data_IF_989911956760
#
_entry.id   IF_989911956760
#
_cell.length_a   1.000
_cell.length_b   1.000
_cell.length_c   1.000
_cell.angle_alpha   90.00
_cell.angle_beta   90.00
_cell.angle_gamma   90.00
#
_symmetry.space_group_name_H-M   'P 1'
#
loop_
_entity.id
_entity.type
_entity.pdbx_description
1 polymer ?
#
# COMPACT_ATOMS: atom_id res chain seq x y z
N UNK A 1 25.92 -9.82 5.93
CA UNK A 1 26.62 -10.26 4.36
C UNK A 1 25.98 -11.96 3.83
N UNK A 2 25.23 -12.61 4.24
CA UNK A 2 24.67 -13.91 4.06
C UNK A 2 24.37 -13.69 2.86
N UNK A 3 22.94 -12.95 2.29
CA UNK A 3 21.92 -12.46 1.80
C UNK A 3 22.23 -12.14 0.57
N UNK A 4 23.81 -11.59 0.00
CA UNK A 4 23.93 -11.21 -1.22
C UNK A 4 24.49 -12.34 -2.18
N UNK A 5 24.50 -13.45 -2.12
CA UNK A 5 24.39 -14.87 -2.67
C UNK A 5 23.39 -15.63 -2.99
N UNK A 6 22.61 -15.63 -2.54
CA UNK A 6 21.19 -16.24 -2.20
C UNK A 6 20.80 -16.27 -3.78
N UNK A 7 19.91 -17.03 -4.35
CA UNK A 7 19.10 -16.84 -5.38
C UNK A 7 17.99 -17.16 -4.84
N UNK A 8 17.05 -15.95 -4.99
CA UNK A 8 15.73 -15.88 -4.18
C UNK A 8 14.64 -17.06 -4.88
N UNK A 9 14.97 -17.65 -5.80
CA UNK A 9 14.23 -18.93 -5.96
C UNK A 9 13.99 -20.06 -4.76
N UNK A 10 15.13 -19.97 -3.94
CA UNK A 10 15.49 -20.73 -3.20
C UNK A 10 15.51 -20.87 -1.81
N UNK A 11 14.64 -19.88 -1.30
CA UNK A 11 14.33 -19.32 0.12
C UNK A 11 13.52 -20.20 0.74
N UNK A 12 14.60 -21.13 1.43
CA UNK A 12 13.95 -21.81 2.52
C UNK A 12 13.01 -21.45 3.62
N UNK A 13 11.77 -22.16 4.11
CA UNK A 13 10.70 -21.81 4.32
C UNK A 13 11.30 -21.36 5.93
N UNK A 14 12.62 -21.69 6.80
CA UNK A 14 13.04 -20.98 7.48
C UNK A 14 13.67 -19.46 7.46
N UNK A 15 14.02 -18.83 6.17
CA UNK A 15 14.06 -17.61 6.16
C UNK A 15 13.25 -17.19 5.86
N UNK A 16 12.23 -17.17 5.51
CA UNK A 16 10.73 -16.70 4.70
C UNK A 16 10.20 -15.74 6.39
N UNK A 17 10.38 -16.16 7.54
CA UNK A 17 10.03 -15.64 8.24
C UNK A 17 10.97 -14.06 8.91
N UNK A 18 12.20 -14.27 9.05
CA UNK A 18 13.24 -13.39 9.06
C UNK A 18 12.67 -11.89 7.57
N UNK A 19 12.70 -12.87 6.19
CA UNK A 19 12.21 -12.33 5.45
C UNK A 19 10.89 -11.13 5.36
N UNK A 20 9.72 -12.14 5.52
CA UNK A 20 8.64 -11.15 6.27
C UNK A 20 8.95 -9.94 7.12
N UNK A 21 9.58 -10.13 7.81
CA UNK A 21 9.66 -9.05 9.22
C UNK A 21 10.67 -7.89 8.56
N UNK A 22 11.62 -8.22 7.51
CA UNK A 22 12.18 -7.34 6.89
C UNK A 22 11.28 -6.46 6.17
N UNK A 23 10.30 -6.97 5.05
CA UNK A 23 9.40 -6.40 3.81
C UNK A 23 8.57 -5.55 4.67
N UNK A 24 8.20 -6.17 5.97
CA UNK A 24 6.98 -5.44 6.83
C UNK A 24 7.28 -4.52 7.20
N UNK A 25 8.89 -4.05 7.58
CA UNK A 25 9.83 -2.67 7.92
C UNK A 25 9.98 -1.53 6.74
N UNK A 26 10.02 -2.02 5.65
CA UNK A 26 9.96 -1.27 4.49
C UNK A 26 8.79 -0.89 3.41
N UNK A 27 7.49 -1.99 3.96
CA UNK A 27 6.16 -1.52 4.03
C UNK A 27 5.63 -0.19 5.11
N UNK A 28 5.95 -0.59 6.19
CA UNK A 28 6.21 0.66 7.26
C UNK A 28 6.71 1.81 6.80
N UNK A 29 8.09 1.91 6.26
CA UNK A 29 8.76 3.17 5.65
C UNK A 29 8.03 3.53 4.84
N UNK A 30 7.86 2.92 4.18
CA UNK A 30 7.03 3.44 2.54
C UNK A 30 5.97 3.85 2.93
N UNK A 31 4.85 3.64 3.40
CA UNK A 31 3.86 3.88 4.40
C UNK A 31 3.92 5.80 4.99
N UNK A 32 5.20 5.76 5.90
CA UNK A 32 5.78 6.42 6.87
C UNK A 32 6.11 8.13 5.56
N UNK A 33 6.47 7.61 4.93
CA UNK A 33 7.16 8.28 3.92
C UNK A 33 6.46 9.26 2.84
N UNK A 34 5.03 8.42 2.75
CA UNK A 34 3.94 8.75 2.04
C UNK A 34 2.92 9.32 3.02
N UNK A 35 3.01 9.40 4.18
CA UNK A 35 2.29 10.26 4.99
C UNK A 35 2.59 11.25 5.72
N UNK A 36 4.22 11.08 6.00
CA UNK A 36 5.33 12.21 6.65
C UNK A 36 5.10 13.74 5.24
N UNK A 37 4.74 13.34 3.92
CA UNK A 37 4.81 14.67 3.44
C UNK A 37 3.47 15.51 3.63
N UNK A 38 2.80 15.11 4.89
CA UNK A 38 1.53 16.04 4.63
C UNK A 38 1.50 16.44 6.01
N UNK A 39 2.69 15.68 7.12
CA UNK A 39 2.64 15.79 8.31
C UNK A 39 2.99 17.39 9.02
N UNK A 40 2.98 17.96 8.41
CA UNK A 40 3.74 19.54 8.56
C UNK A 40 3.04 20.82 8.73
N UNK A 41 1.84 20.11 10.29
CA UNK A 41 1.29 21.61 10.49
C UNK A 41 1.73 21.36 12.21
N UNK A 42 2.36 21.97 12.65
CA UNK A 42 2.88 22.34 14.23
C UNK A 42 1.70 22.93 14.41
N UNK A 43 0.62 22.49 14.90
CA UNK A 43 -0.85 23.04 16.16
C UNK A 43 -1.70 23.33 14.64
N UNK A 44 -2.82 22.76 15.19
CA UNK A 44 -4.38 22.81 14.63
C UNK A 44 -4.61 24.50 14.26
N UNK A 45 -5.25 25.04 14.16
CA UNK A 45 -6.09 26.50 13.69
C UNK A 45 -6.90 26.86 15.07
N UNK A 46 -6.84 27.83 15.98
CA UNK A 46 -8.01 27.82 17.03
C UNK A 46 -9.51 27.79 16.26
N UNK A 47 -10.15 27.10 17.04
CA UNK A 47 -11.57 26.92 16.25
C UNK A 47 -12.57 27.98 17.24
N UNK A 48 -12.10 29.36 17.15
CA UNK A 48 -12.83 30.41 17.78
C UNK A 48 -14.25 30.61 18.00
N UNK A 49 -15.43 29.49 17.14
CA UNK A 49 -16.77 29.29 17.42
C UNK A 49 -16.65 28.33 17.93
N UNK A 50 -16.18 27.53 17.86
CA UNK A 50 -15.85 26.21 19.51
C UNK A 50 -15.67 26.97 20.33
N UNK A 51 -14.40 27.47 20.89
CA UNK A 51 -13.73 27.97 21.78
C UNK A 51 -15.16 28.81 22.62
N UNK A 52 -15.63 29.75 21.98
CA UNK A 52 -16.70 30.80 22.46
C UNK A 52 -17.66 29.83 23.29
N UNK A 53 -18.10 28.93 22.06
CA UNK A 53 -19.19 28.50 22.36
C UNK A 53 -19.20 27.39 23.54
N UNK A 54 -18.01 26.61 23.76
CA UNK A 54 -17.83 26.24 24.66
C UNK A 54 -17.34 26.46 26.40
N UNK A 55 -16.91 27.91 25.97
CA UNK A 55 -16.52 29.23 27.30
C UNK A 55 -18.05 29.79 27.76
N UNK A 56 -19.03 29.74 26.99
CA UNK A 56 -20.17 30.76 27.29
C UNK A 56 -20.51 30.68 28.67
N UNK A 57 -20.85 29.57 28.76
CA UNK A 57 -20.76 29.63 30.85
C UNK A 57 -20.00 30.43 32.17
N UNK A 58 -18.93 30.41 31.39
CA UNK A 58 -17.64 30.87 31.99
C UNK A 58 -17.49 32.40 31.92
N UNK A 59 -18.40 33.18 31.84
CA UNK A 59 -18.70 34.82 31.63
C UNK A 59 -17.53 35.03 30.56
N UNK A 60 -17.49 34.30 29.46
CA UNK A 60 -16.29 34.86 28.71
C UNK A 60 -15.02 34.11 28.91
N UNK A 61 -14.59 33.84 29.97
CA UNK A 61 -13.10 33.60 30.44
C UNK A 61 -12.80 32.27 29.46
N UNK A 62 -11.53 32.39 28.83
CA UNK A 62 -11.73 31.05 27.73
C UNK A 62 -10.59 29.75 28.65
N UNK A 63 -11.34 29.00 29.57
CA UNK A 63 -10.82 27.92 30.07
C UNK A 63 -10.21 26.90 29.15
N UNK A 64 -11.51 26.40 28.00
CA UNK A 64 -11.57 25.57 27.16
C UNK A 64 -11.16 25.83 25.26
N UNK A 65 -9.83 25.79 25.12
CA UNK A 65 -9.26 25.80 23.84
C UNK A 65 -10.02 25.03 23.12
N UNK A 66 -10.60 24.96 21.72
CA UNK A 66 -11.02 23.98 20.69
C UNK A 66 -9.83 24.61 19.87
N UNK A 67 -9.57 23.40 19.52
CA UNK A 67 -8.70 23.66 18.14
C UNK A 67 -9.16 22.82 16.81
N UNK A 68 -8.96 23.71 15.85
CA UNK A 68 -9.51 22.76 14.49
C UNK A 68 -8.45 22.06 13.79
N UNK A 69 -8.71 20.95 13.39
CA UNK A 69 -7.45 20.24 13.04
C UNK A 69 -7.83 19.53 11.69
N UNK A 70 -7.11 19.81 10.47
CA UNK A 70 -7.02 20.14 9.04
C UNK A 70 -7.65 18.17 9.01
N UNK A 71 -8.03 17.18 8.67
CA UNK A 71 -8.26 16.26 8.92
C UNK A 71 -7.54 15.83 7.66
N UNK A 72 -6.21 14.84 7.79
CA UNK A 72 -4.96 14.96 7.24
C UNK A 72 -5.94 13.33 6.85
N UNK A 73 -6.19 13.76 4.81
CA UNK A 73 -6.53 12.63 4.37
C UNK A 73 -5.22 11.78 4.28
N UNK A 74 -6.10 10.26 4.43
CA UNK A 74 -4.92 9.57 3.96
C UNK A 74 -4.57 9.43 2.70
N UNK A 75 -3.13 9.30 2.18
CA UNK A 75 -3.44 9.27 0.31
C UNK A 75 -3.66 7.69 0.36
N UNK A 76 -4.32 7.56 -0.88
CA UNK A 76 -4.65 6.67 -1.50
C UNK A 76 -3.81 5.88 -2.41
N UNK A 77 -3.32 4.61 -2.40
CA UNK A 77 -1.92 3.49 -2.59
C UNK A 77 -2.65 2.66 -3.77
N UNK A 78 -2.30 2.49 -4.94
CA UNK A 78 -2.80 1.62 -5.56
C UNK A 78 -1.42 0.96 -6.13
N UNK A 79 -1.30 -0.17 -5.94
CA UNK A 79 0.04 -1.36 -5.99
C UNK A 79 -0.28 -2.18 -7.18
N UNK A 80 0.30 -2.10 -8.19
CA UNK A 80 0.45 -3.17 -9.55
C UNK A 80 1.67 -4.15 -9.37
N UNK A 81 1.92 -5.34 -9.67
CA UNK A 81 2.59 -6.08 -9.54
C UNK A 81 2.50 -7.16 -10.41
N UNK A 82 3.79 -7.09 -11.49
CA UNK A 82 3.87 -8.21 -12.52
C UNK A 82 4.22 -9.40 -11.56
N UNK A 83 3.75 -10.69 -12.12
CA UNK A 83 3.40 -12.20 -11.76
C UNK A 83 3.29 -12.78 -12.72
N UNK A 84 4.01 -11.94 -14.34
CA UNK A 84 4.74 -12.97 -15.15
C UNK A 84 5.60 -14.13 -15.07
N UNK A 85 6.03 -15.11 -16.13
CA UNK A 85 7.10 -15.93 -15.97
C UNK A 85 8.47 -15.07 -16.12
N UNK A 86 8.48 -14.14 -16.83
CA UNK A 86 9.75 -13.26 -16.31
C UNK A 86 10.19 -13.06 -14.81
N UNK A 87 9.12 -12.66 -14.11
CA UNK A 87 9.24 -12.48 -12.67
C UNK A 87 9.15 -13.75 -11.81
N UNK A 88 8.95 -14.62 -12.25
CA UNK A 88 8.95 -16.11 -11.43
C UNK A 88 9.16 -16.37 -10.38
N UNK A 89 10.96 -16.24 -10.35
CA UNK A 89 11.58 -16.29 -9.30
C UNK A 89 11.57 -15.31 -7.89
N UNK A 90 10.78 -14.35 -8.66
CA UNK A 90 11.27 -13.10 -7.65
C UNK A 90 9.10 -12.53 -6.83
N UNK A 91 8.23 -13.21 -8.14
CA UNK A 91 7.19 -13.20 -7.79
C UNK A 91 6.73 -13.38 -6.41
N UNK A 92 7.37 -14.16 -5.78
CA UNK A 92 6.52 -14.88 -4.44
C UNK A 92 7.28 -13.57 -2.86
N UNK A 93 8.26 -13.31 -3.45
CA UNK A 93 8.83 -12.16 -2.91
C UNK A 93 7.94 -10.61 -2.90
N UNK A 94 7.67 -10.16 -4.22
CA UNK A 94 6.89 -9.38 -4.69
C UNK A 94 5.65 -9.05 -3.75
N UNK A 95 4.98 -10.17 -4.18
CA UNK A 95 3.49 -10.43 -3.45
C UNK A 95 3.50 -10.57 -1.88
N UNK A 96 4.71 -11.34 -1.36
CA UNK A 96 5.19 -10.92 0.06
C UNK A 96 4.91 -9.33 0.56
N UNK A 97 5.84 -8.62 -0.49
CA UNK A 97 6.19 -6.82 -0.39
C UNK A 97 4.13 -6.54 -0.31
N UNK A 98 3.54 -6.74 -1.14
CA UNK A 98 2.19 -6.33 -1.78
C UNK A 98 1.36 -6.50 -0.34
N UNK A 99 1.69 -8.03 0.15
CA UNK A 99 0.59 -8.21 1.42
C UNK A 99 0.67 -7.43 2.76
N UNK A 100 2.01 -7.16 2.87
CA UNK A 100 2.48 -6.58 3.36
C UNK A 100 2.14 -4.92 3.85
N UNK A 101 2.32 -4.38 2.59
CA UNK A 101 1.79 -2.91 2.03
C UNK A 101 0.33 -3.26 2.86
N UNK A 102 -0.60 -4.15 2.30
CA UNK A 102 -2.05 -4.44 2.35
C UNK A 102 -2.35 -4.22 3.95
N UNK A 103 -1.54 -4.88 4.39
CA UNK A 103 -1.60 -4.86 6.52
C UNK A 103 -1.29 -3.46 6.69
N UNK A 104 -1.04 -2.67 6.40
CA UNK A 104 -0.03 -1.46 6.80
C UNK A 104 -1.04 0.10 6.65
N UNK A 105 -1.48 -0.20 5.04
CA UNK A 105 -2.00 0.99 4.51
C UNK A 105 -3.48 0.66 4.10
N UNK A 106 -3.86 1.60 5.19
CA UNK A 106 -5.98 1.65 5.20
C UNK A 106 -6.48 1.56 4.11
N UNK A 107 -6.06 2.52 2.76
CA UNK A 107 -6.86 2.77 1.70
C UNK A 107 -5.56 2.44 0.66
N UNK A 108 -5.48 1.14 0.64
CA UNK A 108 -4.19 0.28 -0.48
C UNK A 108 -5.78 -0.39 -1.14
N UNK A 109 -5.47 -0.81 -2.72
CA UNK A 109 -5.47 -1.60 -3.89
C UNK A 109 -4.65 -2.32 -4.11
N UNK A 110 -4.63 -3.50 -3.85
CA UNK A 110 -3.17 -4.28 -4.92
C UNK A 110 -4.03 -5.03 -6.00
N UNK A 111 -2.98 -4.91 -6.80
CA UNK A 111 -3.40 -5.26 -8.22
C UNK A 111 -2.39 -6.43 -9.04
N UNK A 112 -2.64 -7.79 -9.15
CA UNK A 112 -1.37 -8.27 -9.62
C UNK A 112 -1.46 -8.52 -11.29
N UNK A 113 -0.72 -8.70 -12.32
CA UNK A 113 -1.27 -9.05 -13.86
C UNK A 113 0.00 -9.87 -14.24
N UNK A 114 -0.21 -10.45 -15.23
CA UNK A 114 0.79 -11.16 -16.37
C UNK A 114 0.21 -10.89 -17.73
N UNK A 115 -0.72 -11.30 -18.44
CA UNK A 115 -1.49 -10.73 -19.23
C UNK A 115 -2.59 -10.07 -18.89
N UNK A 116 -3.36 -10.11 -18.16
CA UNK A 116 -4.39 -9.41 -17.70
C UNK A 116 -3.94 -9.09 -16.42
N UNK A 117 -5.03 -7.73 -16.05
CA UNK A 117 -4.71 -7.20 -14.36
C UNK A 117 -5.80 -7.94 -13.89
N UNK A 118 -5.63 -8.34 -12.42
CA UNK A 118 -6.40 -8.82 -11.36
C UNK A 118 -6.28 -7.90 -10.44
N UNK A 119 -7.56 -8.12 -9.55
CA UNK A 119 -7.55 -7.57 -8.24
C UNK A 119 -7.41 -8.42 -7.15
N UNK A 120 -6.73 -8.37 -5.97
CA UNK A 120 -5.97 -9.06 -5.14
C UNK A 120 -6.26 -8.49 -3.97
N UNK A 121 -6.86 -7.33 -3.59
CA UNK A 121 -7.29 -6.32 -2.23
C UNK A 121 -7.68 -7.21 -1.26
N UNK A 122 -8.83 -7.90 -1.78
CA UNK A 122 -9.81 -8.92 -0.73
C UNK A 122 -8.95 -10.10 -0.22
N UNK A 123 -8.51 -10.79 -1.42
CA UNK A 123 -8.03 -12.13 -1.08
C UNK A 123 -6.76 -12.06 0.01
N UNK A 124 -5.96 -10.51 -0.18
CA UNK A 124 -4.95 -10.87 0.80
C UNK A 124 -5.35 -10.01 1.99
N UNK A 125 -6.86 -9.40 2.15
CA UNK A 125 -7.93 -9.31 3.43
C UNK A 125 -8.28 -10.76 4.30
N UNK A 126 -8.48 -11.42 3.15
CA UNK A 126 -9.49 -12.43 4.15
C UNK A 126 -8.45 -13.81 4.56
N UNK A 127 -7.44 -13.93 3.79
CA UNK A 127 -6.94 -15.07 3.86
C UNK A 127 -4.92 -14.46 4.11
N UNK A 128 -4.44 -15.74 4.76
CA UNK A 128 -3.20 -15.80 5.39
C UNK A 128 -2.44 -15.91 4.41
N UNK A 129 -1.15 -15.13 4.71
CA UNK A 129 0.18 -14.45 3.85
C UNK A 129 0.17 -16.15 2.61
N UNK A 130 0.73 -17.10 3.28
CA UNK A 130 1.38 -17.96 2.08
C UNK A 130 -0.48 -18.57 1.04
N UNK A 131 -1.47 -18.55 1.74
CA UNK A 131 -2.66 -19.03 0.65
C UNK A 131 -3.01 -17.74 -0.15
N UNK A 132 -2.85 -16.33 0.13
CA UNK A 132 -2.98 -15.38 -0.44
C UNK A 132 -2.02 -15.64 -1.44
N UNK A 133 -0.87 -15.68 -1.53
CA UNK A 133 0.17 -15.59 -2.26
C UNK A 133 -0.20 -16.89 -3.02
N UNK A 134 -0.48 -17.96 -3.20
CA UNK A 134 -0.31 -19.13 -3.20
C UNK A 134 -1.92 -18.89 -4.50
N UNK A 135 -2.82 -18.78 -4.06
CA UNK A 135 -4.07 -18.08 -5.08
C UNK A 135 -4.11 -16.90 -5.96
N UNK A 136 -3.05 -15.93 -5.60
CA UNK A 136 -2.46 -14.65 -6.79
C UNK A 136 -1.83 -15.72 -7.79
N UNK A 137 -0.88 -16.58 -7.84
CA UNK A 137 -0.57 -16.92 -8.22
C UNK A 137 -0.86 -18.32 -9.10
N UNK A 138 -1.54 -18.79 -8.59
CA UNK A 138 -2.29 -19.53 -9.32
C UNK A 138 -3.42 -19.25 -10.47
N UNK A 139 -4.11 -18.08 -9.91
CA UNK A 139 -4.67 -17.17 -10.75
C UNK A 139 -4.74 -16.38 -12.38
N UNK A 140 -3.40 -15.58 -11.46
CA UNK A 140 -2.97 -14.66 -12.60
C UNK A 140 -1.22 -15.01 -12.61
N UNK A 141 -0.21 -15.95 -11.98
CA UNK A 141 0.61 -16.43 -12.85
C UNK A 141 0.92 -17.07 -13.66
N UNK A 142 2.55 -16.68 -14.22
CA UNK A 142 2.69 -17.54 -15.05
C UNK A 142 2.94 -17.54 -16.63
N UNK A 143 1.70 -16.00 -16.93
CA UNK A 143 1.32 -15.90 -18.09
C UNK A 143 2.50 -14.92 -18.87
N UNK A 144 2.55 -14.73 -20.50
CA UNK A 144 3.12 -13.39 -21.08
C UNK A 144 3.01 -12.25 -20.03
N UNK A 145 4.28 -11.14 -20.05
CA UNK A 145 3.92 -9.83 -19.99
C UNK A 145 3.51 -8.97 -20.87
N UNK A 146 2.19 -8.59 -20.45
CA UNK A 146 1.71 -7.47 -21.11
C UNK A 146 1.43 -6.55 -20.52
N UNK A 147 2.39 -4.99 -20.11
CA UNK A 147 2.17 -3.90 -19.70
C UNK A 147 0.93 -3.24 -19.99
N UNK A 148 0.87 -3.02 -21.63
CA UNK A 148 -0.10 -2.02 -22.39
C UNK A 148 -1.22 -2.49 -21.74
N UNK A 149 -1.91 -4.17 -22.02
CA UNK A 149 -2.90 -4.46 -21.65
C UNK A 149 -3.20 -4.27 -19.93
N UNK A 150 -2.70 -4.44 -19.16
CA UNK A 150 -2.57 -4.33 -18.02
C UNK A 150 -2.92 -2.75 -17.34
N UNK A 151 -2.20 -2.14 -18.04
CA UNK A 151 -2.13 -0.31 -18.04
C UNK A 151 -3.73 -0.11 -17.94
N UNK A 152 -4.24 -0.60 -19.49
CA UNK A 152 -5.33 0.35 -20.23
C UNK A 152 -6.59 -0.41 -19.11
N UNK A 153 -6.46 -1.81 -18.61
CA UNK A 153 -7.48 -2.54 -17.60
C UNK A 153 -7.25 -1.88 -16.52
N UNK A 154 -6.48 -1.56 -16.14
CA UNK A 154 -5.78 -0.30 -14.68
C UNK A 154 -6.66 0.60 -14.69
N UNK A 155 -7.09 1.67 -16.00
CA UNK A 155 -7.17 2.97 -16.42
C UNK A 155 -9.02 2.86 -16.15
N UNK A 156 -9.11 1.75 -17.25
CA UNK A 156 -10.63 1.37 -17.48
C UNK A 156 -11.77 1.35 -15.62
N UNK A 157 -10.93 0.57 -14.60
CA UNK A 157 -10.97 0.42 -13.55
C UNK A 157 -11.12 1.19 -12.67
N UNK A 158 -9.84 2.32 -12.83
CA UNK A 158 -9.78 3.11 -11.31
C UNK A 158 -9.18 4.49 -11.84
N UNK A 159 -9.42 4.96 -13.16
CA UNK A 159 -9.26 6.13 -13.42
C UNK A 159 -10.13 7.67 -12.71
N UNK A 160 -11.72 7.06 -12.55
CA UNK A 160 -12.25 8.09 -11.68
C UNK A 160 -12.01 8.06 -10.25
N UNK A 161 -11.53 7.35 -10.03
CA UNK A 161 -11.11 7.14 -8.54
C UNK A 161 -9.45 7.66 -8.13
N UNK A 162 -8.96 7.95 -9.19
CA UNK A 162 -7.53 8.99 -9.37
C UNK A 162 -7.52 10.14 -9.17
N UNK A 163 -6.94 10.92 -8.05
CA UNK A 163 -6.86 11.92 -7.80
C UNK A 163 -5.46 12.59 -7.01
N UNK A 164 -5.13 13.38 -7.19
CA UNK A 164 -3.91 14.38 -6.87
C UNK A 164 -2.67 13.95 -5.60
N UNK A 165 -3.86 12.99 -4.95
CA UNK A 165 -3.43 12.45 -3.74
C UNK A 165 -3.18 10.93 -3.60
N UNK A 166 -3.36 10.42 -4.75
CA UNK A 166 -3.64 9.15 -5.27
C UNK A 166 -1.99 8.69 -5.46
N UNK A 167 -1.10 7.73 -5.45
CA UNK A 167 -0.02 6.97 -6.02
C UNK A 167 -0.33 5.99 -6.44
N UNK A 168 0.66 5.52 -7.67
CA UNK A 168 0.10 4.17 -8.17
C UNK A 168 2.04 3.81 -8.45
N UNK A 169 2.01 2.78 -7.66
CA UNK A 169 3.27 1.95 -7.50
C UNK A 169 2.98 0.96 -8.63
N UNK A 170 4.13 0.53 -9.64
CA UNK A 170 4.21 -0.60 -10.47
C UNK A 170 5.67 -1.22 -9.94
N UNK A 171 5.25 -2.51 -9.76
CA UNK A 171 6.14 -3.80 -9.11
C UNK A 171 6.47 -4.57 -9.91
N UNK A 172 7.59 -4.64 -10.84
CA UNK A 172 8.16 -5.64 -11.90
C UNK A 172 9.76 -5.38 -12.70
N UNK A 173 9.49 -6.56 -13.40
CA UNK A 173 11.18 -5.65 -13.84
C UNK A 173 11.13 -4.87 -15.53
N UNK A 174 10.07 -4.30 -15.42
CA UNK A 174 9.61 -3.39 -16.94
C UNK A 174 9.98 -4.25 -17.97
N UNK A 175 10.22 -5.67 -18.52
CA UNK A 175 10.30 -6.28 -19.21
C UNK A 175 9.13 -6.20 -20.09
N UNK A 176 8.78 -5.98 -21.58
CA UNK A 176 7.56 -6.38 -21.53
C UNK A 176 7.29 -7.77 -23.33
#
# INVERSE_FOLDING_TARGET
QVFKSMNMAQIDRSYLHEVHSLVRKMAKKLANLHSRRKKNFKRGKLDIRKTIRDNWANQGVLFNLRWAYKKVDRPKIYVICDVSGSVGAYARFMLMFLFSLTEVVSKLRAFVFSSNLGEVTNDFKDSQLDEAIEKALQKHGGGSTDYGQALTEFVSLCLDEIDKKTTVVILGDARN
#
